data_IF_279462621130
#
_entry.id   IF_279462621130
#
_cell.length_a   1.000
_cell.length_b   1.000
_cell.length_c   1.000
_cell.angle_alpha   90.00
_cell.angle_beta   90.00
_cell.angle_gamma   90.00
#
_symmetry.space_group_name_H-M   'P 1'
#
loop_
_entity.id
_entity.type
_entity.pdbx_description
1 polymer ?
#
# COMPACT_ATOMS: atom_id res chain seq x y z
N UNK A 1 -16.77 22.87 -61.63
CA UNK A 1 -15.44 22.39 -61.99
C UNK A 1 -15.08 22.26 -60.39
N UNK A 2 -14.66 20.72 -60.85
CA UNK A 2 -14.18 19.86 -59.78
C UNK A 2 -13.60 20.12 -58.38
N UNK A 3 -13.90 18.67 -57.64
CA UNK A 3 -13.84 18.01 -56.82
C UNK A 3 -12.06 17.69 -56.74
N UNK A 4 -11.53 18.34 -55.43
CA UNK A 4 -10.75 17.07 -54.62
C UNK A 4 -9.81 17.50 -53.85
N UNK A 5 -9.92 17.60 -52.46
CA UNK A 5 -9.07 16.51 -52.10
C UNK A 5 -9.92 15.47 -50.49
N UNK A 6 -10.25 14.84 -50.10
CA UNK A 6 -10.31 13.67 -49.39
C UNK A 6 -9.28 13.42 -48.07
N UNK A 7 -9.76 13.93 -46.96
CA UNK A 7 -8.63 13.43 -46.14
C UNK A 7 -8.79 13.59 -44.73
N UNK A 8 -9.00 12.20 -44.13
CA UNK A 8 -9.41 11.83 -42.67
C UNK A 8 -10.25 11.81 -41.65
N UNK A 9 -11.22 10.90 -42.22
CA UNK A 9 -12.38 10.33 -40.89
C UNK A 9 -11.62 9.95 -39.51
N UNK A 10 -12.17 10.60 -38.43
CA UNK A 10 -12.55 9.93 -37.52
C UNK A 10 -11.53 9.70 -36.38
N UNK A 11 -12.02 9.91 -34.75
CA UNK A 11 -10.99 9.94 -33.72
C UNK A 11 -10.33 11.16 -33.18
N UNK A 12 -10.97 11.98 -31.87
CA UNK A 12 -10.94 11.43 -30.80
C UNK A 12 -12.17 12.48 -29.64
N UNK A 13 -13.09 12.37 -29.46
CA UNK A 13 -14.14 12.87 -28.34
C UNK A 13 -13.39 12.46 -27.09
N UNK A 14 -12.66 11.06 -26.84
CA UNK A 14 -12.41 10.78 -25.78
C UNK A 14 -10.96 11.10 -25.08
N UNK A 15 -10.16 12.17 -26.11
CA UNK A 15 -8.48 12.40 -25.61
C UNK A 15 -9.54 13.80 -24.74
N UNK A 16 -10.11 14.50 -24.90
CA UNK A 16 -10.41 15.35 -24.10
C UNK A 16 -10.78 14.89 -22.69
N UNK A 17 -11.67 14.13 -22.72
CA UNK A 17 -12.46 13.76 -21.32
C UNK A 17 -10.98 13.51 -20.20
N UNK A 18 -9.71 12.87 -21.02
CA UNK A 18 -8.26 12.51 -19.90
C UNK A 18 -7.38 13.76 -19.37
N UNK A 19 -7.90 14.34 -20.53
CA UNK A 19 -7.08 15.95 -19.93
C UNK A 19 -7.69 16.90 -19.24
N UNK A 20 -8.86 16.72 -19.18
CA UNK A 20 -9.76 17.63 -18.31
C UNK A 20 -9.52 17.38 -16.81
N UNK A 21 -8.74 15.91 -16.31
CA UNK A 21 -9.05 15.33 -15.26
C UNK A 21 -7.64 15.68 -14.54
N UNK A 22 -7.01 15.99 -15.47
CA UNK A 22 -5.40 16.63 -15.33
C UNK A 22 -4.99 17.86 -14.69
N UNK A 23 -6.18 18.99 -15.46
CA UNK A 23 -6.23 20.52 -15.06
C UNK A 23 -6.19 20.74 -14.14
N UNK A 24 -4.37 21.54 -13.09
CA UNK A 24 -4.75 21.55 -12.03
C UNK A 24 -5.92 22.93 -12.03
N UNK A 25 -6.51 23.86 -12.53
CA UNK A 25 -7.45 24.95 -12.24
C UNK A 25 -8.92 24.64 -11.62
N UNK A 26 -9.46 23.21 -11.57
CA UNK A 26 -10.83 23.06 -11.85
C UNK A 26 -10.58 22.39 -9.73
N UNK A 27 -11.29 22.52 -9.40
CA UNK A 27 -11.67 22.52 -7.54
C UNK A 27 -12.28 20.97 -7.34
N UNK A 28 -12.45 20.31 -8.18
CA UNK A 28 -12.50 18.83 -7.95
C UNK A 28 -11.60 18.12 -7.66
N UNK A 29 -10.23 18.62 -7.87
CA UNK A 29 -8.94 17.54 -7.55
C UNK A 29 -8.86 17.52 -6.06
N UNK A 30 -9.19 18.72 -5.43
CA UNK A 30 -8.69 18.86 -3.85
C UNK A 30 -10.51 17.74 -3.49
N UNK A 31 -11.47 18.23 -3.87
CA UNK A 31 -12.54 17.06 -3.25
C UNK A 31 -11.95 15.66 -3.91
N UNK A 32 -11.61 15.35 -4.48
CA UNK A 32 -10.72 13.81 -5.14
C UNK A 32 -10.18 13.20 -3.74
N UNK A 33 -8.81 14.04 -3.66
CA UNK A 33 -7.93 14.50 -2.49
C UNK A 33 -8.33 14.32 -1.21
N UNK A 34 -9.31 15.20 -0.74
CA UNK A 34 -9.99 14.87 0.25
C UNK A 34 -10.70 13.49 0.68
N UNK A 35 -11.78 12.88 -0.48
CA UNK A 35 -12.17 11.72 -0.49
C UNK A 35 -11.38 10.71 -0.25
N UNK A 36 -10.02 10.62 -0.89
CA UNK A 36 -8.84 9.86 -0.76
C UNK A 36 -8.70 10.09 0.91
N UNK A 37 -8.44 11.09 1.54
CA UNK A 37 -7.86 11.14 2.74
C UNK A 37 -8.75 10.85 3.69
N UNK A 38 -10.30 11.03 3.70
CA UNK A 38 -11.50 10.14 4.42
C UNK A 38 -11.28 8.99 3.99
N UNK A 39 -11.14 8.20 3.11
CA UNK A 39 -11.01 6.90 2.57
C UNK A 39 -10.93 5.99 3.94
N UNK A 40 -9.76 5.96 4.48
CA UNK A 40 -9.48 5.38 5.63
C UNK A 40 -10.69 5.62 6.92
N UNK A 41 -10.78 6.80 7.33
CA UNK A 41 -11.85 7.46 8.43
C UNK A 41 -13.46 6.70 7.89
N UNK A 42 -13.73 6.35 7.03
CA UNK A 42 -14.87 5.40 6.55
C UNK A 42 -14.28 3.78 6.71
N UNK A 43 -13.43 3.47 6.54
CA UNK A 43 -12.91 2.15 7.27
C UNK A 43 -12.66 2.35 8.62
N UNK A 44 -12.10 3.12 9.35
CA UNK A 44 -12.17 3.64 10.82
C UNK A 44 -13.37 3.45 11.41
N UNK A 45 -14.07 4.44 10.87
CA UNK A 45 -15.58 4.32 11.22
C UNK A 45 -16.79 2.96 11.13
N UNK A 46 -16.27 2.39 10.22
CA UNK A 46 -16.92 1.35 10.26
C UNK A 46 -16.53 -0.07 11.08
N UNK A 47 -15.03 0.38 11.35
CA UNK A 47 -14.21 -0.56 12.77
C UNK A 47 -14.64 -0.11 14.23
N UNK A 48 -14.69 1.14 14.38
CA UNK A 48 -15.12 2.08 15.45
C UNK A 48 -16.59 1.48 15.87
N UNK A 49 -17.51 1.58 14.66
CA UNK A 49 -18.74 1.24 15.47
C UNK A 49 -19.24 -0.79 15.52
N UNK A 50 -18.33 -1.33 15.24
CA UNK A 50 -18.66 -2.76 15.36
C UNK A 50 -17.50 -3.20 17.12
N UNK A 51 -17.00 -2.50 17.30
CA UNK A 51 -16.24 -2.50 18.65
C UNK A 51 -15.24 -3.36 18.86
N UNK A 52 -14.88 -3.88 17.25
CA UNK A 52 -14.07 -5.12 16.99
C UNK A 52 -12.47 -4.56 17.54
N UNK A 53 -12.01 -3.41 17.57
CA UNK A 53 -10.95 -2.97 17.54
C UNK A 53 -10.53 -3.40 19.01
N UNK A 54 -11.59 -3.35 20.50
CA UNK A 54 -11.02 -3.82 21.06
C UNK A 54 -10.83 -4.94 21.74
N UNK A 55 -11.55 -6.12 21.18
CA UNK A 55 -11.23 -7.32 21.27
C UNK A 55 -10.06 -7.36 20.26
N UNK A 56 -9.61 -7.27 18.96
CA UNK A 56 -8.58 -6.90 18.39
C UNK A 56 -7.19 -6.59 19.40
N UNK A 57 -7.02 -5.95 20.18
CA UNK A 57 -6.33 -5.05 21.01
C UNK A 57 -5.78 -6.07 22.02
N UNK A 58 -7.11 -6.73 22.39
CA UNK A 58 -6.67 -7.33 23.93
C UNK A 58 -6.57 -8.92 23.10
N UNK A 59 -6.92 -9.38 22.19
CA UNK A 59 -6.48 -10.65 21.49
C UNK A 59 -4.46 -10.50 21.26
N UNK A 60 -4.42 -9.03 20.72
CA UNK A 60 -2.25 -8.43 20.28
C UNK A 60 -2.23 -8.52 21.34
N UNK A 61 -2.95 -7.86 22.93
CA UNK A 61 -2.16 -7.83 23.80
C UNK A 61 -2.02 -8.99 24.78
N UNK A 62 -2.97 -10.34 24.29
CA UNK A 62 -3.00 -11.77 24.80
C UNK A 62 -1.55 -12.51 23.62
N UNK A 63 -1.43 -11.64 22.46
CA UNK A 63 -0.40 -12.72 22.03
C UNK A 63 0.69 -12.29 22.01
N UNK A 64 0.70 -10.97 22.39
CA UNK A 64 2.41 -10.53 23.04
C UNK A 64 2.73 -10.74 24.22
N UNK A 65 1.54 -11.29 25.51
CA UNK A 65 1.81 -11.34 26.98
C UNK A 65 2.20 -13.45 26.70
N UNK A 66 1.54 -13.77 25.34
CA UNK A 66 2.04 -15.33 25.62
C UNK A 66 2.68 -15.45 24.95
N UNK A 67 2.89 -14.70 23.81
CA UNK A 67 4.54 -14.88 22.87
C UNK A 67 5.52 -14.52 24.39
N UNK A 68 5.98 -13.31 25.57
CA UNK A 68 6.59 -13.40 26.34
C UNK A 68 7.01 -14.51 27.26
N UNK A 69 5.69 -14.94 27.40
CA UNK A 69 5.96 -16.48 28.57
C UNK A 69 6.16 -17.26 27.82
N UNK A 70 5.56 -17.56 26.77
CA UNK A 70 5.74 -18.98 26.25
C UNK A 70 7.05 -19.30 25.26
N UNK A 71 7.48 -18.32 25.10
CA UNK A 71 8.76 -18.63 23.43
C UNK A 71 9.98 -19.02 24.32
N UNK A 72 10.63 -19.65 23.95
CA UNK A 72 11.98 -20.29 24.66
C UNK A 72 13.05 -18.93 24.42
N UNK A 73 13.70 -19.30 25.78
CA UNK A 73 14.57 -17.79 26.43
C UNK A 73 15.75 -17.50 25.71
N UNK A 74 16.40 -18.09 24.90
CA UNK A 74 16.93 -18.25 23.31
C UNK A 74 16.13 -17.24 22.45
N UNK A 75 15.00 -17.62 22.05
CA UNK A 75 14.31 -16.95 20.89
C UNK A 75 14.32 -15.40 20.92
N UNK A 76 13.63 -15.10 22.36
CA UNK A 76 12.95 -14.26 23.10
C UNK A 76 13.92 -13.13 22.75
N UNK A 77 15.29 -13.84 23.78
CA UNK A 77 16.56 -12.61 23.89
C UNK A 77 16.95 -12.36 22.63
N UNK A 78 16.92 -13.23 21.42
CA UNK A 78 17.19 -12.66 20.05
C UNK A 78 16.52 -12.01 19.42
N UNK A 79 15.06 -12.09 19.89
CA UNK A 79 14.48 -11.01 19.17
C UNK A 79 13.99 -9.91 19.75
N UNK A 80 14.45 -9.81 21.10
CA UNK A 80 14.16 -8.47 22.08
C UNK A 80 15.69 -7.71 21.69
N UNK A 81 16.73 -8.94 20.96
CA UNK A 81 17.79 -7.80 21.14
C UNK A 81 17.69 -7.97 19.48
N UNK A 82 17.22 -8.15 18.62
CA UNK A 82 16.96 -6.98 17.39
C UNK A 82 16.62 -5.94 17.50
N UNK A 83 15.14 -5.92 18.29
CA UNK A 83 14.34 -4.50 18.26
C UNK A 83 15.38 -3.76 19.26
N UNK A 84 16.03 -4.04 20.13
CA UNK A 84 17.10 -3.21 21.13
C UNK A 84 18.02 -2.49 19.98
N UNK A 85 18.61 -3.13 19.40
CA UNK A 85 19.05 -2.82 17.85
C UNK A 85 18.90 -1.95 16.90
N UNK A 86 17.53 -2.09 16.25
CA UNK A 86 16.22 -1.26 15.56
C UNK A 86 16.59 0.21 16.52
N UNK A 87 16.06 -0.12 17.62
CA UNK A 87 16.01 1.33 18.30
C UNK A 87 17.70 1.99 18.84
N UNK A 88 18.29 1.29 19.01
CA UNK A 88 19.62 1.62 19.18
C UNK A 88 20.21 2.81 17.83
N UNK A 89 19.89 2.16 16.52
CA UNK A 89 20.11 2.14 15.33
C UNK A 89 20.01 3.77 14.73
N UNK A 90 18.14 3.71 15.37
CA UNK A 90 17.44 4.92 15.57
C UNK A 90 17.69 6.28 15.90
N UNK A 91 18.22 5.83 17.58
CA UNK A 91 18.80 6.69 18.09
C UNK A 91 20.09 7.58 17.44
N UNK A 92 20.69 6.30 17.02
CA UNK A 92 22.02 6.45 16.52
C UNK A 92 22.19 7.93 14.99
N UNK A 93 20.81 7.54 14.42
CA UNK A 93 21.18 8.46 12.86
C UNK A 93 20.00 9.69 13.55
N UNK A 94 19.34 9.58 14.66
CA UNK A 94 18.73 11.19 14.98
C UNK A 94 20.23 11.69 15.74
N UNK A 95 20.49 11.38 16.54
CA UNK A 95 21.88 12.32 16.95
C UNK A 95 22.69 12.35 16.04
N UNK A 96 23.17 11.90 14.78
CA UNK A 96 24.30 12.02 13.79
C UNK A 96 23.42 12.79 12.86
N UNK A 97 22.41 12.90 12.79
CA UNK A 97 21.28 14.08 12.18
C UNK A 97 21.43 14.90 12.43
N UNK A 98 21.33 15.37 14.08
CA UNK A 98 21.60 16.42 14.56
C UNK A 98 22.85 17.15 14.80
N UNK A 99 24.07 16.28 14.33
CA UNK A 99 25.48 17.15 14.36
C UNK A 99 25.57 17.42 13.18
N UNK A 100 25.16 17.53 12.11
CA UNK A 100 24.91 18.15 10.89
C UNK A 100 23.97 19.61 10.98
N UNK A 101 24.99 20.25 10.82
CA UNK A 101 24.15 21.45 11.00
C UNK A 101 23.97 22.58 9.40
N UNK A 102 24.57 21.49 8.53
CA UNK A 102 23.75 21.96 7.31
C UNK A 102 22.26 21.16 6.83
N UNK A 103 21.75 22.11 6.70
CA UNK A 103 20.02 22.18 6.54
C UNK A 103 19.97 20.57 5.24
N UNK A 104 20.20 21.35 4.28
CA UNK A 104 20.10 20.48 2.96
C UNK A 104 21.00 19.50 2.71
N UNK A 105 22.30 18.94 3.38
CA UNK A 105 22.88 18.03 2.96
C UNK A 105 21.94 17.09 5.12
N UNK A 106 21.38 17.45 5.73
CA UNK A 106 20.81 17.00 6.33
C UNK A 106 19.64 16.10 5.89
N UNK A 107 18.90 16.92 5.13
CA UNK A 107 17.45 16.41 4.31
C UNK A 107 17.88 15.25 4.16
N UNK A 108 18.96 15.20 2.98
CA UNK A 108 19.04 14.66 2.27
C UNK A 108 19.72 12.98 2.46
N UNK A 109 20.07 12.78 3.37
CA UNK A 109 20.76 11.72 4.60
C UNK A 109 19.80 11.31 5.41
N UNK A 110 18.71 12.03 5.67
CA UNK A 110 17.58 11.66 6.61
C UNK A 110 16.61 11.27 5.49
N UNK A 111 16.30 11.89 4.23
CA UNK A 111 15.77 11.14 3.20
C UNK A 111 15.83 10.23 2.47
N UNK A 112 17.51 9.82 2.59
CA UNK A 112 17.51 8.23 1.63
C UNK A 112 17.62 7.30 2.17
N UNK A 113 17.77 8.05 3.84
CA UNK A 113 17.33 6.94 4.77
C UNK A 113 16.36 5.91 4.85
N UNK A 114 15.08 6.72 4.86
CA UNK A 114 13.84 6.83 4.93
C UNK A 114 13.67 6.46 3.84
N UNK A 115 14.06 6.63 3.06
CA UNK A 115 13.67 5.90 1.56
C UNK A 115 13.95 4.50 1.35
N UNK A 116 15.35 4.32 1.88
CA UNK A 116 15.36 2.96 2.19
C UNK A 116 15.45 2.08 2.47
N UNK A 117 14.59 2.62 4.01
CA UNK A 117 14.06 2.02 4.91
C UNK A 117 12.19 1.72 4.62
N UNK A 118 11.47 2.62 3.83
CA UNK A 118 10.39 2.14 3.03
C UNK A 118 10.33 1.53 1.87
N UNK A 119 11.42 1.57 1.16
CA UNK A 119 11.55 0.46 0.20
C UNK A 119 11.50 -1.15 0.71
N UNK A 120 12.39 -1.13 1.59
CA UNK A 120 12.95 -2.44 2.51
C UNK A 120 11.74 -3.04 3.15
N UNK A 121 10.46 -2.10 3.60
CA UNK A 121 9.23 -2.74 3.98
C UNK A 121 8.63 -3.45 2.53
N UNK A 122 8.85 -3.22 1.66
CA UNK A 122 7.90 -3.98 0.57
C UNK A 122 8.12 -5.13 0.77
N UNK A 123 9.17 -5.68 1.35
CA UNK A 123 9.46 -7.37 1.60
C UNK A 123 8.43 -7.77 1.94
N UNK A 124 7.61 -7.24 2.74
CA UNK A 124 6.14 -8.20 2.98
C UNK A 124 5.50 -8.33 2.38
N UNK A 125 5.06 -7.48 1.58
CA UNK A 125 3.71 -7.15 0.82
C UNK A 125 4.35 -8.26 -0.65
N UNK A 126 5.55 -8.19 -0.70
CA UNK A 126 5.83 -9.07 -1.81
C UNK A 126 6.25 -10.51 -1.37
N UNK A 127 6.84 -11.15 -0.25
CA UNK A 127 6.63 -12.37 0.06
C UNK A 127 4.91 -12.82 0.21
N UNK A 128 4.31 -11.93 0.50
CA UNK A 128 2.27 -12.33 0.94
C UNK A 128 2.17 -12.94 -0.70
N UNK A 129 2.87 -11.67 -2.08
CA UNK A 129 2.70 -12.23 -3.63
C UNK A 129 3.34 -13.41 -3.67
N UNK A 130 4.30 -13.96 -2.99
CA UNK A 130 5.08 -14.74 -3.39
C UNK A 130 4.21 -16.62 -2.87
N UNK A 131 3.93 -16.13 -1.90
CA UNK A 131 3.04 -16.96 -0.96
C UNK A 131 1.55 -17.23 -1.91
N UNK A 132 0.74 -16.31 -2.33
CA UNK A 132 -0.59 -16.34 -2.72
C UNK A 132 0.07 -17.39 -4.00
N UNK A 133 0.57 -17.16 -5.08
CA UNK A 133 1.40 -17.54 -6.22
C UNK A 133 1.74 -19.37 -5.64
N UNK A 134 2.04 -19.73 -4.73
CA UNK A 134 3.03 -20.79 -4.17
C UNK A 134 1.37 -21.57 -3.82
N UNK A 135 0.40 -20.98 -2.79
CA UNK A 135 -0.87 -21.52 -2.02
C UNK A 135 -2.04 -21.56 -3.07
N UNK A 136 -2.13 -20.73 -4.18
CA UNK A 136 -2.87 -20.64 -5.24
C UNK A 136 -4.05 -20.31 -4.33
N UNK A 137 -4.46 -19.49 -2.94
CA UNK A 137 -5.18 -19.50 -1.83
C UNK A 137 -4.86 -18.02 -1.90
N UNK A 138 -6.16 -17.02 -1.91
CA UNK A 138 -6.00 -15.67 -1.56
C UNK A 138 -6.37 -15.56 0.15
N UNK A 139 -6.38 -16.62 0.24
CA UNK A 139 -6.82 -16.52 2.45
C UNK A 139 -5.84 -16.05 3.28
N UNK A 140 -4.75 -15.97 2.63
CA UNK A 140 -3.50 -15.13 3.09
C UNK A 140 -3.61 -13.18 3.34
N UNK A 141 -4.77 -13.06 2.29
CA UNK A 141 -4.43 -11.41 1.82
C UNK A 141 -5.91 -10.97 1.55
N UNK A 142 -6.61 -10.01 2.72
CA UNK A 142 -8.15 -9.54 2.63
C UNK A 142 -7.96 -8.20 1.75
N UNK A 143 -8.75 -8.38 0.90
CA UNK A 143 -8.81 -7.79 -0.26
C UNK A 143 -8.68 -6.51 -0.28
N UNK A 144 -9.70 -5.90 1.38
CA UNK A 144 -9.33 -4.39 1.77
C UNK A 144 -8.32 -3.72 1.72
N UNK A 145 -7.54 -4.87 2.33
CA UNK A 145 -5.95 -4.37 3.14
C UNK A 145 -4.93 -4.06 2.14
N UNK A 146 -4.89 -5.09 0.39
CA UNK A 146 -4.45 -5.04 -0.28
C UNK A 146 -4.89 -3.13 -1.14
N UNK A 147 -6.07 -2.94 -1.18
CA UNK A 147 -6.95 -1.82 -1.57
C UNK A 147 -6.24 -0.53 -0.78
N UNK A 148 -6.42 -0.89 0.63
CA UNK A 148 -5.88 0.45 1.33
C UNK A 148 -4.78 0.82 1.26
N UNK A 149 -3.73 -0.47 1.07
CA UNK A 149 -2.06 -0.02 0.59
C UNK A 149 -1.82 0.73 -0.39
N UNK A 150 -3.12 -0.01 -1.77
CA UNK A 150 -2.68 1.19 -3.44
C UNK A 150 -3.14 2.05 -2.68
N UNK A 151 -4.18 2.66 -1.91
CA UNK A 151 -4.75 3.65 -1.99
C UNK A 151 -4.57 5.02 -1.02
N UNK A 152 -3.31 4.56 -0.22
CA UNK A 152 -2.43 5.06 0.58
C UNK A 152 -1.14 5.47 0.12
N UNK A 153 -0.80 4.27 -0.90
CA UNK A 153 0.74 4.52 -1.43
C UNK A 153 0.75 5.96 -2.94
N UNK A 154 -0.78 5.54 -3.62
CA UNK A 154 -0.60 6.58 -4.72
C UNK A 154 -1.30 7.83 -3.62
N UNK A 155 -2.17 8.03 -2.89
CA UNK A 155 -1.95 9.50 -2.07
C UNK A 155 -0.71 9.95 -1.50
N UNK A 156 0.48 9.13 -1.33
CA UNK A 156 1.74 9.85 -0.79
C UNK A 156 2.50 10.11 -2.13
N UNK A 157 2.21 9.13 -2.94
CA UNK A 157 3.12 9.55 -4.26
C UNK A 157 2.32 10.69 -5.12
N UNK A 158 0.58 11.17 -5.14
CA UNK A 158 0.41 12.39 -5.52
C UNK A 158 0.65 13.50 -4.92
N UNK A 159 0.84 13.39 -3.49
CA UNK A 159 1.33 14.44 -2.60
C UNK A 159 2.71 14.87 -2.68
N UNK A 160 3.83 13.72 -3.19
CA UNK A 160 4.86 14.09 -3.45
C UNK A 160 5.08 14.74 -4.36
N UNK A 161 4.26 14.29 -5.51
CA UNK A 161 4.56 14.71 -7.33
C UNK A 161 4.18 16.34 -6.85
N UNK A 162 2.78 16.50 -5.95
CA UNK A 162 2.84 18.15 -6.23
C UNK A 162 3.10 18.87 -5.38
N UNK A 163 3.91 18.51 -4.19
CA UNK A 163 4.99 18.86 -3.17
C UNK A 163 6.51 18.69 -4.23
N UNK A 164 6.73 18.26 -4.97
CA UNK A 164 7.52 18.36 -5.93
C UNK A 164 9.11 17.54 -4.66
N UNK A 165 8.31 16.45 -3.45
CA UNK A 165 9.19 16.08 -2.86
C UNK A 165 9.67 14.83 -3.30
N UNK A 166 11.02 14.62 -3.78
CA UNK A 166 11.56 13.45 -4.63
C UNK A 166 11.51 12.23 -3.46
N UNK A 167 11.77 11.82 -2.07
CA UNK A 167 11.86 11.31 -1.05
C UNK A 167 10.56 10.78 -0.88
N UNK A 168 9.58 11.55 -0.87
CA UNK A 168 7.89 11.08 -0.79
C UNK A 168 7.53 10.20 -2.05
N UNK A 169 7.59 11.07 -2.95
CA UNK A 169 7.10 10.61 -4.21
C UNK A 169 7.87 9.11 -5.02
N UNK A 170 9.63 9.19 -4.87
CA UNK A 170 10.28 8.08 -5.17
C UNK A 170 9.74 6.64 -4.76
N UNK A 171 9.43 6.41 -3.46
CA UNK A 171 9.30 5.21 -2.76
C UNK A 171 7.74 4.87 -2.75
N UNK A 172 6.54 5.31 -2.90
CA UNK A 172 5.50 5.53 -3.17
C UNK A 172 5.05 5.02 -4.42
N UNK A 173 5.95 5.83 -5.40
CA UNK A 173 5.33 5.23 -6.92
C UNK A 173 6.03 3.67 -6.73
N UNK A 174 6.83 2.98 -6.44
CA UNK A 174 7.08 1.25 -5.86
C UNK A 174 5.87 1.21 -5.18
N UNK A 175 5.50 1.36 -4.24
CA UNK A 175 3.91 0.91 -3.47
C UNK A 175 3.29 0.82 -4.22
N UNK A 176 3.00 2.15 -5.43
CA UNK A 176 2.09 1.71 -5.70
C UNK A 176 1.66 0.96 -7.12
N UNK A 177 3.28 0.59 -7.42
CA UNK A 177 3.25 -0.33 -8.48
C UNK A 177 2.86 -1.85 -7.75
N UNK A 178 3.81 -1.97 -6.83
CA UNK A 178 3.55 -3.39 -5.97
C UNK A 178 1.72 -3.04 -5.33
N UNK A 179 1.18 -2.81 -4.86
CA UNK A 179 0.04 -2.67 -4.65
C UNK A 179 -1.39 -2.64 -5.92
N UNK A 180 -0.69 -2.55 -6.56
CA UNK A 180 -1.51 -2.84 -8.35
C UNK A 180 -1.32 -4.46 -8.42
N UNK A 181 -0.72 -4.82 -8.26
CA UNK A 181 0.33 -6.19 -8.70
C UNK A 181 -1.06 -6.85 -7.66
N UNK A 182 -0.77 -6.62 -6.69
CA UNK A 182 -1.91 -7.07 -5.27
C UNK A 182 -2.89 -7.35 -6.05
N UNK A 183 -3.35 -5.92 -5.79
CA UNK A 183 -4.94 -6.29 -6.72
C UNK A 183 -5.58 -7.03 -7.54
N UNK A 184 -4.62 -7.24 -8.80
CA UNK A 184 -4.46 -7.99 -9.97
C UNK A 184 -4.78 -9.04 -9.75
N UNK A 185 -3.51 -9.74 -8.77
CA UNK A 185 -3.53 -11.28 -8.58
C UNK A 185 -4.76 -11.69 -7.38
N UNK A 186 -4.87 -10.52 -6.42
CA UNK A 186 -6.09 -11.13 -5.65
C UNK A 186 -7.47 -11.13 -6.64
N UNK A 187 -7.46 -10.12 -7.44
CA UNK A 187 -9.04 -10.39 -8.82
C UNK A 187 -9.02 -11.70 -9.62
N UNK A 188 -7.42 -12.23 -9.89
CA UNK A 188 -7.97 -13.51 -10.67
C UNK A 188 -7.77 -14.73 -9.99
N UNK A 189 -6.96 -14.53 -8.59
CA UNK A 189 -7.41 -16.09 -7.93
C UNK A 189 -8.55 -15.70 -6.86
N UNK A 190 -8.74 -14.54 -6.55
CA UNK A 190 -10.23 -14.96 -5.98
C UNK A 190 -11.85 -15.17 -7.34
N UNK A 191 -11.22 -14.86 -8.62
CA UNK A 191 -12.21 -15.44 -9.49
C UNK A 191 -12.00 -16.81 -9.43
N UNK A 192 -11.08 -17.68 -9.95
CA UNK A 192 -10.58 -19.01 -9.84
C UNK A 192 -11.17 -19.53 -8.92
N UNK A 193 -10.84 -19.06 -7.35
CA UNK A 193 -12.01 -19.89 -6.53
C UNK A 193 -13.09 -19.49 -6.24
N UNK A 194 -13.61 -19.21 -6.68
CA UNK A 194 -15.33 -19.23 -6.81
C UNK A 194 -15.38 -19.53 -8.10
N UNK A 195 -15.07 -20.11 -8.91
CA UNK A 195 -15.47 -20.45 -10.30
C UNK A 195 -15.02 -21.94 -9.28
N UNK A 196 -14.00 -22.74 -9.11
CA UNK A 196 -14.07 -23.94 -8.03
C UNK A 196 -15.47 -23.89 -7.19
N UNK A 197 -15.71 -23.25 -6.34
CA UNK A 197 -16.14 -23.39 -5.33
C UNK A 197 -18.11 -23.81 -5.69
N UNK A 198 -17.88 -23.38 -6.98
CA UNK A 198 -19.36 -23.31 -8.00
C UNK A 198 -19.50 -24.97 -8.88
N UNK A 199 -18.97 -25.40 -9.12
CA UNK A 199 -18.49 -26.91 -9.72
C UNK A 199 -18.63 -27.81 -8.19
N UNK A 200 -18.94 -27.94 -7.26
CA UNK A 200 -19.14 -28.97 -6.19
C UNK A 200 -20.56 -29.43 -6.43
N UNK A 201 -21.51 -29.03 -7.16
CA UNK A 201 -23.12 -29.32 -6.70
C UNK A 201 -23.61 -29.98 -8.10
N UNK A 202 -23.20 -29.57 -8.76
CA UNK A 202 -23.82 -30.66 -9.96
C UNK A 202 -23.79 -31.97 -10.63
N UNK A 203 -22.88 -32.82 -9.93
CA UNK A 203 -22.72 -33.78 -9.71
C UNK A 203 -22.07 -35.05 -9.01
N UNK A 204 -23.41 -35.72 -8.95
CA UNK A 204 -23.66 -36.42 -7.87
C UNK A 204 -25.26 -35.88 -7.23
N UNK A 205 -26.18 -36.70 -7.34
CA UNK A 205 -26.80 -37.82 -7.88
C UNK A 205 -28.43 -38.33 -8.99
N UNK A 206 -27.59 -38.48 -9.77
CA UNK A 206 -28.94 -38.45 -10.83
C UNK A 206 -28.60 -40.18 -11.24
#
# INVERSE_FOLDING_TARGET
>A
MDLANAGEVGKAPVANQVADVVSPSSGRGHIFAFGLFLSPLDTFRRVIRNKTTEQFSVFQLAYILLFITYVEKGKKIKMLGLLLGVFGLFIVIVIGSLQITDLPLRRNVVGILSCASLVSMFSSPLFIINLVIRTKSVEFMPFYLSLSTFLMSISFFLYGLFNYDLFVYAPNGIGTMLGSVQLVLYCYFSRVAREESREPLIVSYA
#
